data_IF_049636633427
#
_entry.id   IF_049636633427
#
_cell.length_a   1.000
_cell.length_b   1.000
_cell.length_c   1.000
_cell.angle_alpha   90.00
_cell.angle_beta   90.00
_cell.angle_gamma   90.00
#
_symmetry.space_group_name_H-M   'P 1'
#
loop_
_entity.id
_entity.type
_entity.pdbx_description
1 polymer ?
#
# COMPACT_ATOMS: atom_id res chain seq x y z
N UNK A 1 11.25 -21.41 55.60
CA UNK A 1 10.59 -20.15 55.19
C UNK A 1 11.19 -19.49 53.95
N UNK A 2 10.74 -19.78 52.79
CA UNK A 2 9.74 -19.14 52.18
C UNK A 2 10.28 -17.96 51.40
N UNK A 3 10.02 -18.21 49.95
CA UNK A 3 10.30 -17.03 48.53
C UNK A 3 11.33 -16.22 48.42
N UNK A 4 11.52 -16.44 47.30
CA UNK A 4 10.96 -15.90 46.01
C UNK A 4 11.65 -16.54 45.08
N UNK A 5 11.26 -17.10 43.77
CA UNK A 5 11.29 -17.39 42.62
C UNK A 5 11.61 -15.92 41.58
N UNK A 6 12.45 -15.57 40.99
CA UNK A 6 12.68 -14.34 40.17
C UNK A 6 12.17 -14.79 38.82
N UNK A 7 10.96 -14.61 38.25
CA UNK A 7 10.48 -14.84 37.16
C UNK A 7 11.67 -14.61 36.14
N UNK A 8 11.40 -15.66 34.86
CA UNK A 8 12.18 -14.86 33.73
C UNK A 8 11.22 -13.94 33.02
N UNK A 9 12.34 -13.00 32.05
CA UNK A 9 11.55 -12.13 31.33
C UNK A 9 11.33 -13.00 29.98
N UNK A 10 10.12 -12.99 30.12
CA UNK A 10 9.72 -13.84 28.76
C UNK A 10 9.57 -12.52 27.51
N UNK A 11 10.62 -12.72 26.50
CA UNK A 11 10.28 -11.73 25.51
C UNK A 11 9.21 -11.94 25.03
N UNK A 12 8.19 -11.27 24.69
CA UNK A 12 7.19 -11.22 24.14
C UNK A 12 7.77 -11.19 22.40
N UNK A 13 6.76 -12.40 21.98
CA UNK A 13 6.76 -13.44 20.64
C UNK A 13 6.26 -11.76 19.72
N UNK A 14 7.42 -12.06 18.77
CA UNK A 14 7.06 -10.47 17.71
C UNK A 14 5.38 -11.38 17.12
N UNK A 15 4.24 -10.86 17.12
CA UNK A 15 3.03 -11.07 16.50
C UNK A 15 3.10 -10.23 15.69
N UNK A 16 3.25 -11.44 14.56
CA UNK A 16 3.59 -11.01 12.74
C UNK A 16 1.94 -11.24 12.46
N UNK A 17 1.29 -9.75 12.46
CA UNK A 17 0.28 -9.38 12.29
C UNK A 17 -0.29 -9.68 10.45
N UNK A 18 -0.56 -10.24 10.24
CA UNK A 18 -0.35 -10.91 8.56
C UNK A 18 -1.84 -9.22 8.60
N UNK A 19 -2.19 -8.75 8.20
CA UNK A 19 -3.16 -8.08 7.38
C UNK A 19 -3.62 -8.46 6.75
N UNK A 20 -4.87 -8.54 6.47
CA UNK A 20 -5.48 -9.22 5.07
C UNK A 20 -6.25 -8.41 4.12
N UNK A 21 -6.58 -8.74 2.67
CA UNK A 21 -6.77 -8.40 1.94
C UNK A 21 -8.63 -6.78 2.49
N UNK A 22 -8.88 -5.77 1.84
CA UNK A 22 -9.70 -4.63 1.92
C UNK A 22 -10.88 -5.76 2.33
N UNK A 23 -11.26 -6.34 1.86
CA UNK A 23 -12.69 -7.65 1.66
C UNK A 23 -12.77 -8.27 2.69
N UNK A 24 -11.11 -8.61 3.33
CA UNK A 24 -11.12 -9.57 4.63
C UNK A 24 -11.61 -8.63 5.71
N UNK A 25 -10.55 -7.32 5.72
CA UNK A 25 -10.74 -6.08 6.95
C UNK A 25 -11.94 -5.62 7.14
N UNK A 26 -12.71 -5.44 5.40
CA UNK A 26 -14.49 -4.97 5.86
C UNK A 26 -15.48 -6.25 6.77
N UNK A 27 -14.66 -7.03 6.08
CA UNK A 27 -15.43 -8.90 6.86
C UNK A 27 -15.44 -8.70 8.46
N UNK A 28 -14.21 -8.11 8.86
CA UNK A 28 -13.43 -8.57 10.10
C UNK A 28 -14.02 -7.47 10.74
N UNK A 29 -14.31 -5.92 10.22
CA UNK A 29 -14.97 -5.16 10.94
C UNK A 29 -16.84 -5.21 11.20
N UNK A 30 -17.03 -5.52 9.74
CA UNK A 30 -18.39 -5.88 9.88
C UNK A 30 -18.67 -7.12 11.17
N UNK A 31 -18.06 -7.58 11.19
CA UNK A 31 -18.35 -8.61 12.45
C UNK A 31 -18.11 -8.33 13.66
N UNK A 32 -16.88 -7.29 14.21
CA UNK A 32 -16.74 -7.00 15.39
C UNK A 32 -17.77 -5.99 15.64
N UNK A 33 -18.39 -5.31 14.66
CA UNK A 33 -19.44 -4.48 15.11
C UNK A 33 -20.60 -5.21 15.45
N UNK A 34 -21.34 -5.83 14.49
CA UNK A 34 -22.50 -7.00 14.84
C UNK A 34 -22.41 -7.83 16.37
N UNK A 35 -20.70 -7.76 16.61
CA UNK A 35 -20.85 -8.67 17.88
C UNK A 35 -20.88 -7.48 19.25
N UNK A 36 -20.69 -6.48 19.08
CA UNK A 36 -20.65 -5.30 20.00
C UNK A 36 -22.51 -4.72 20.15
N UNK A 37 -23.23 -4.89 18.76
CA UNK A 37 -24.76 -4.95 18.52
C UNK A 37 -25.09 -5.93 19.40
N UNK A 38 -24.56 -7.38 19.88
CA UNK A 38 -25.46 -8.14 19.79
C UNK A 38 -25.24 -8.11 21.66
N UNK A 39 -24.36 -7.51 22.18
CA UNK A 39 -23.34 -7.30 23.31
C UNK A 39 -24.52 -6.13 23.92
N UNK A 40 -25.44 -5.69 23.71
CA UNK A 40 -25.62 -4.28 23.56
C UNK A 40 -25.28 -3.01 23.93
N UNK A 41 -24.15 -2.96 22.65
CA UNK A 41 -23.30 -1.38 23.02
C UNK A 41 -23.46 -0.94 21.43
N UNK A 42 -24.90 -0.95 21.12
CA UNK A 42 -24.62 -0.11 19.40
C UNK A 42 -24.07 1.29 19.32
N UNK A 43 -23.89 2.16 20.15
CA UNK A 43 -23.45 2.67 19.87
C UNK A 43 -21.83 2.91 19.50
N UNK A 44 -20.73 1.92 20.16
CA UNK A 44 -19.65 1.18 19.85
C UNK A 44 -19.93 0.51 18.69
N UNK A 45 -20.26 -0.49 18.02
CA UNK A 45 -20.93 -0.69 16.43
C UNK A 45 -21.02 0.20 15.58
N UNK A 46 -22.02 1.22 15.96
CA UNK A 46 -21.88 2.37 14.94
C UNK A 46 -20.15 3.26 15.04
N UNK A 47 -20.00 3.70 15.90
CA UNK A 47 -18.19 4.02 16.22
C UNK A 47 -17.40 2.92 15.27
N UNK A 48 -17.63 2.08 15.65
CA UNK A 48 -16.19 0.94 14.21
C UNK A 48 -16.62 1.11 13.25
N UNK A 49 -17.82 1.18 12.66
CA UNK A 49 -18.53 1.14 10.88
C UNK A 49 -18.06 2.76 10.64
N UNK A 50 -18.26 3.59 11.69
CA UNK A 50 -18.21 5.00 10.65
C UNK A 50 -16.34 5.42 10.85
N UNK A 51 -15.80 5.22 11.78
CA UNK A 51 -14.52 4.57 11.54
C UNK A 51 -13.72 4.30 10.33
N UNK A 52 -14.60 2.67 10.01
CA UNK A 52 -14.08 2.26 8.85
C UNK A 52 -14.38 2.98 7.76
N UNK A 53 -15.72 3.44 7.57
CA UNK A 53 -15.92 4.26 6.56
C UNK A 53 -15.20 5.44 6.18
N UNK A 54 -15.45 6.09 6.95
CA UNK A 54 -14.42 7.53 7.21
C UNK A 54 -12.90 7.70 6.33
N UNK A 55 -12.24 6.72 6.71
CA UNK A 55 -10.90 6.30 6.11
C UNK A 55 -11.28 6.45 4.66
N UNK A 56 -10.34 6.94 3.63
CA UNK A 56 -10.60 6.75 2.70
C UNK A 56 -10.75 5.79 1.49
N UNK A 57 -11.35 5.25 0.35
CA UNK A 57 -10.55 4.42 0.07
C UNK A 57 -9.38 4.87 -1.05
N UNK A 58 -8.18 3.59 -1.22
CA UNK A 58 -7.26 3.72 -2.03
C UNK A 58 -6.78 3.29 -3.44
N UNK A 59 -6.59 3.67 -4.25
CA UNK A 59 -5.73 2.92 -5.62
C UNK A 59 -4.40 3.35 -5.39
N UNK A 60 -3.48 2.05 -5.46
CA UNK A 60 -2.11 1.88 -5.30
C UNK A 60 -1.69 2.31 -7.26
N UNK A 61 -0.76 2.96 -7.20
CA UNK A 61 -0.31 3.59 -8.59
C UNK A 61 1.23 3.02 -8.62
N UNK A 62 1.64 2.23 -9.25
CA UNK A 62 3.46 1.50 -9.33
C UNK A 62 4.05 2.26 -10.32
N UNK A 63 4.62 2.94 -10.28
CA UNK A 63 5.54 3.80 -11.18
C UNK A 63 7.06 2.55 -11.71
N UNK A 64 7.73 3.03 -12.89
CA UNK A 64 8.45 2.03 -13.64
C UNK A 64 9.72 3.50 -13.30
N UNK A 65 10.63 3.12 -12.16
CA UNK A 65 11.72 3.23 -11.55
C UNK A 65 11.03 4.94 -10.35
N UNK A 66 11.74 5.88 -11.37
CA UNK A 66 11.29 6.80 -10.78
C UNK A 66 10.34 7.53 -11.65
N UNK A 67 9.76 7.25 -12.74
CA UNK A 67 8.76 7.80 -13.46
C UNK A 67 7.34 6.80 -13.06
N UNK A 68 6.34 8.14 -13.65
CA UNK A 68 5.30 8.01 -13.90
C UNK A 68 4.95 7.91 -15.41
N UNK A 69 4.31 7.08 -16.10
CA UNK A 69 4.09 7.28 -17.56
C UNK A 69 2.64 8.14 -17.67
N UNK A 70 2.55 9.16 -18.80
CA UNK A 70 1.49 9.97 -18.82
C UNK A 70 -0.12 9.30 -18.98
N UNK A 71 0.45 7.88 -19.64
CA UNK A 71 -0.78 7.31 -19.63
C UNK A 71 -1.36 6.48 -18.09
N UNK A 72 -0.60 6.23 -17.53
CA UNK A 72 -0.46 5.70 -16.08
C UNK A 72 -1.56 6.90 -15.32
N UNK A 73 -0.51 7.84 -15.67
CA UNK A 73 -1.32 8.90 -14.45
C UNK A 73 -2.78 9.54 -14.91
N UNK A 74 -2.91 9.43 -16.40
CA UNK A 74 -4.35 10.11 -17.01
C UNK A 74 -5.43 9.02 -16.16
N UNK A 75 -4.82 7.55 -16.78
CA UNK A 75 -5.80 6.57 -16.12
C UNK A 75 -6.11 6.09 -14.51
N UNK A 76 -4.88 6.36 -14.20
CA UNK A 76 -5.60 6.92 -12.56
C UNK A 76 -5.82 7.59 -12.09
N UNK A 77 -5.96 8.98 -12.36
CA UNK A 77 -6.86 9.89 -12.00
C UNK A 77 -8.24 9.80 -12.28
N UNK A 78 -8.60 9.92 -14.32
CA UNK A 78 -9.84 9.28 -14.21
C UNK A 78 -10.58 8.04 -13.45
N UNK A 79 -9.71 7.22 -13.09
CA UNK A 79 -10.17 5.92 -11.90
C UNK A 79 -10.52 6.56 -10.73
N UNK A 80 -9.76 7.65 -9.66
CA UNK A 80 -9.66 7.71 -9.06
C UNK A 80 -11.05 8.85 -8.87
N UNK A 81 -10.93 10.06 -9.43
CA UNK A 81 -12.42 10.95 -9.94
C UNK A 81 -13.32 9.64 -10.07
N UNK A 82 -13.63 9.27 -10.63
CA UNK A 82 -15.26 8.59 -11.09
C UNK A 82 -15.10 7.66 -9.73
N UNK A 83 -14.45 7.23 -9.10
CA UNK A 83 -14.64 6.12 -7.97
C UNK A 83 -14.86 6.97 -6.53
N UNK A 84 -14.14 8.17 -6.26
CA UNK A 84 -13.72 8.78 -5.48
C UNK A 84 -13.02 8.32 -4.42
N UNK A 85 -12.16 7.71 -5.03
CA UNK A 85 -10.61 6.91 -4.56
C UNK A 85 -9.50 8.22 -4.30
N UNK A 86 -8.52 7.95 -3.27
CA UNK A 86 -7.32 8.79 -3.60
C UNK A 86 -6.09 7.64 -3.94
N UNK A 87 -5.54 8.45 -4.31
CA UNK A 87 -4.02 7.57 -4.77
C UNK A 87 -2.58 7.59 -4.49
N UNK A 88 -2.39 6.67 -3.90
CA UNK A 88 -0.89 6.20 -3.36
C UNK A 88 -0.39 6.12 -4.73
N UNK A 89 0.76 6.34 -4.68
CA UNK A 89 1.94 6.62 -5.52
C UNK A 89 3.18 5.96 -5.38
N UNK A 90 3.35 5.27 -5.61
CA UNK A 90 4.75 3.90 -5.18
C UNK A 90 5.72 4.17 -6.30
N UNK A 91 7.04 4.38 -6.14
CA UNK A 91 7.79 4.07 -6.67
C UNK A 91 8.94 3.20 -6.08
N UNK A 92 9.65 2.04 -6.96
CA UNK A 92 10.49 1.12 -6.22
C UNK A 92 11.47 1.15 -7.12
N UNK A 93 12.82 0.97 -6.48
CA UNK A 93 13.76 1.12 -6.95
C UNK A 93 14.82 -0.91 -6.59
N UNK A 94 14.17 -1.42 -7.37
CA UNK A 94 14.89 -2.90 -7.36
C UNK A 94 16.07 -2.94 -7.33
N UNK A 95 16.58 -2.74 -5.91
CA UNK A 95 18.11 -3.01 -5.49
C UNK A 95 18.22 -4.56 -4.86
N UNK A 96 19.28 -5.62 -5.15
CA UNK A 96 19.03 -6.57 -3.94
C UNK A 96 19.57 -5.98 -2.39
N UNK A 97 18.93 -6.03 -1.56
CA UNK A 97 19.31 -5.93 0.00
C UNK A 97 20.52 -6.24 0.10
N UNK A 98 20.43 -7.72 -0.02
CA UNK A 98 22.10 -8.06 -0.02
C UNK A 98 23.32 -8.53 -0.57
N UNK A 99 23.52 -7.70 -1.32
CA UNK A 99 24.65 -7.53 -2.55
C UNK A 99 25.72 -7.03 -1.46
N UNK A 100 26.93 -7.88 -1.20
CA UNK A 100 27.83 -7.26 -0.57
C UNK A 100 28.97 -5.95 -1.62
N UNK A 101 28.39 -5.86 -2.82
CA UNK A 101 29.27 -4.96 -3.72
C UNK A 101 28.86 -3.74 -3.73
N UNK A 102 27.12 -4.16 -3.43
CA UNK A 102 26.40 -2.49 -3.28
C UNK A 102 26.49 -1.93 -2.04
N UNK A 103 26.19 -2.65 -1.04
CA UNK A 103 26.55 -1.82 -0.07
C UNK A 103 27.31 -1.05 0.99
N UNK A 104 28.46 -0.72 -0.08
CA UNK A 104 28.93 0.70 0.29
C UNK A 104 28.09 1.70 -0.29
N UNK A 105 27.60 1.54 -1.73
CA UNK A 105 27.06 2.36 -2.52
C UNK A 105 25.45 2.59 -2.44
N UNK A 106 24.57 1.96 -1.19
CA UNK A 106 22.90 1.78 -1.01
C UNK A 106 22.74 3.13 -0.72
N UNK A 107 23.49 3.37 0.30
CA UNK A 107 22.69 5.19 1.34
C UNK A 107 22.99 6.18 -0.25
N UNK A 108 24.06 6.04 -0.99
CA UNK A 108 24.01 7.10 -2.36
C UNK A 108 23.05 6.52 -3.72
N UNK A 109 22.94 5.88 -3.78
CA UNK A 109 22.27 5.21 -5.00
C UNK A 109 20.73 5.24 -4.24
N UNK A 110 20.34 5.22 -3.30
CA UNK A 110 18.94 5.12 -2.19
C UNK A 110 18.24 7.12 -2.62
N UNK A 111 19.40 7.90 -2.06
CA UNK A 111 19.06 9.50 -2.11
C UNK A 111 18.92 9.28 -2.97
N UNK A 112 19.72 9.51 -4.21
CA UNK A 112 20.14 9.91 -5.56
C UNK A 112 18.56 9.38 -5.69
N UNK A 113 17.76 8.37 -6.03
CA UNK A 113 16.34 7.93 -6.64
C UNK A 113 15.37 8.02 -5.78
N UNK A 114 15.60 8.86 -4.58
CA UNK A 114 14.90 9.33 -4.15
C UNK A 114 14.47 10.69 -3.91
N UNK A 115 15.39 11.68 -4.99
CA UNK A 115 15.82 12.49 -4.85
C UNK A 115 15.10 13.09 -6.30
N UNK A 116 15.04 11.98 -7.38
CA UNK A 116 14.75 11.63 -8.83
C UNK A 116 13.31 11.72 -8.70
N UNK A 117 12.68 10.82 -7.63
CA UNK A 117 11.28 10.28 -7.36
C UNK A 117 10.56 12.04 -7.26
N UNK A 118 11.03 12.57 -6.06
CA UNK A 118 10.70 14.10 -5.82
C UNK A 118 9.97 15.01 -6.43
N UNK A 119 11.47 14.95 -8.09
CA UNK A 119 11.13 16.08 -8.69
C UNK A 119 9.78 15.45 -9.79
N UNK A 120 10.22 13.80 -10.21
CA UNK A 120 9.10 13.09 -11.01
C UNK A 120 7.84 13.11 -10.47
N UNK A 121 7.49 13.09 -9.62
CA UNK A 121 6.32 13.05 -8.57
C UNK A 121 5.28 14.40 -8.79
N UNK A 122 6.30 15.46 -8.80
CA UNK A 122 5.05 17.03 -8.65
C UNK A 122 4.13 16.97 -10.09
N UNK A 123 4.31 16.79 -10.59
CA UNK A 123 3.45 16.96 -11.85
C UNK A 123 2.07 15.78 -11.41
N UNK A 124 2.51 14.62 -10.88
CA UNK A 124 1.35 14.12 -10.69
C UNK A 124 0.41 14.17 -9.56
N UNK A 125 0.77 14.99 -8.36
CA UNK A 125 0.78 15.30 -7.29
C UNK A 125 -0.12 16.05 -7.67
N UNK A 126 0.59 17.55 -8.36
CA UNK A 126 -0.07 18.84 -9.24
C UNK A 126 -1.88 18.19 -9.83
N UNK A 127 -1.56 17.51 -10.86
CA UNK A 127 -2.78 16.78 -11.28
C UNK A 127 -4.05 15.89 -10.55
N UNK A 128 -3.45 15.92 -9.20
CA UNK A 128 -4.50 15.43 -8.19
C UNK A 128 -5.15 16.06 -7.45
N UNK A 129 -3.88 17.49 -7.32
CA UNK A 129 -4.93 18.28 -6.55
C UNK A 129 -5.80 19.46 -7.36
N UNK A 130 -5.85 19.46 -8.43
CA UNK A 130 -6.45 19.94 -9.61
C UNK A 130 -7.90 19.35 -9.25
N UNK A 131 -7.93 18.22 -9.37
CA UNK A 131 -9.04 17.58 -9.08
C UNK A 131 -9.41 17.29 -7.81
N UNK A 132 -8.89 17.33 -6.78
CA UNK A 132 -9.46 16.95 -5.39
C UNK A 132 -9.11 16.07 -4.98
N UNK A 133 -8.44 15.35 -5.52
CA UNK A 133 -7.77 14.13 -5.46
C UNK A 133 -7.05 14.00 -4.25
N UNK A 134 -7.03 13.08 -3.06
CA UNK A 134 -5.60 12.73 -2.14
C UNK A 134 -5.15 11.89 -2.75
N UNK A 135 -3.32 12.24 -1.91
CA UNK A 135 -2.75 12.03 -2.84
C UNK A 135 -1.40 11.54 -1.64
N UNK A 136 -0.97 10.42 -1.93
CA UNK A 136 0.11 10.07 -1.01
C UNK A 136 1.62 9.67 -2.27
N UNK A 137 2.70 10.02 -1.47
CA UNK A 137 3.69 9.35 -2.55
C UNK A 137 4.17 8.37 -1.53
N UNK A 138 5.22 7.67 -2.12
CA UNK A 138 5.92 6.44 -1.69
C UNK A 138 7.13 5.52 -2.13
N UNK A 139 8.08 5.98 -1.26
CA UNK A 139 9.13 5.16 -1.98
C UNK A 139 9.85 4.09 -1.02
N UNK A 140 9.91 2.99 -2.26
CA UNK A 140 10.74 1.72 -1.67
C UNK A 140 11.56 1.24 -2.29
N UNK A 141 12.90 0.32 -1.63
CA UNK A 141 13.81 -0.33 -2.34
C UNK A 141 13.41 -1.88 -2.20
N UNK A 142 13.92 -2.65 -3.25
CA UNK A 142 13.52 -4.19 -2.98
C UNK A 142 13.06 -4.41 -3.77
N UNK A 143 12.09 -5.70 -4.06
CA UNK A 143 11.42 -6.23 -4.58
C UNK A 143 9.99 -5.76 -4.73
N UNK A 144 9.67 -5.66 -6.40
CA UNK A 144 8.52 -4.64 -6.89
C UNK A 144 7.26 -5.50 -6.02
N UNK A 145 7.45 -7.03 -6.23
CA UNK A 145 6.32 -7.48 -5.83
C UNK A 145 5.87 -7.20 -4.45
N UNK A 146 7.23 -7.82 -3.48
CA UNK A 146 7.13 -7.25 -1.89
C UNK A 146 7.12 -5.95 -1.20
N UNK A 147 7.67 -5.45 -2.00
CA UNK A 147 7.55 -4.13 -2.07
C UNK A 147 5.54 -3.40 -2.20
N UNK A 148 4.88 -3.56 -2.91
CA UNK A 148 3.38 -4.03 -2.62
C UNK A 148 3.05 -4.17 -2.30
N UNK A 149 3.32 -5.58 -1.64
CA UNK A 149 2.49 -6.65 -0.77
C UNK A 149 2.92 -5.21 0.48
N UNK A 150 4.00 -5.25 1.02
CA UNK A 150 4.17 -4.56 2.05
C UNK A 150 3.13 -3.25 2.07
N UNK A 151 3.69 -2.11 0.97
CA UNK A 151 2.38 -0.69 1.12
C UNK A 151 0.98 -0.67 1.25
N UNK A 152 0.58 -1.99 0.35
CA UNK A 152 -0.65 -2.87 0.78
C UNK A 152 -0.94 -2.96 2.26
N UNK A 153 -0.04 -3.35 3.02
CA UNK A 153 -0.27 -4.01 4.63
C UNK A 153 0.11 -2.44 5.13
N UNK A 154 0.93 -1.56 4.60
CA UNK A 154 1.16 -0.28 5.82
C UNK A 154 0.30 0.64 5.43
N UNK A 155 -0.87 0.77 4.05
CA UNK A 155 -1.29 1.53 4.06
C UNK A 155 -2.99 0.97 4.16
N UNK A 156 -4.01 1.40 4.72
CA UNK A 156 -5.42 1.11 4.72
C UNK A 156 -6.34 1.17 3.77
N UNK A 157 -6.90 0.22 3.42
CA UNK A 157 -8.42 0.59 2.06
C UNK A 157 -7.57 0.79 0.93
N UNK A 158 -6.67 -0.05 0.60
CA UNK A 158 -5.96 0.06 -1.38
C UNK A 158 -6.99 -1.31 -1.40
N UNK A 159 -7.77 -0.76 -2.29
CA UNK A 159 -8.56 -1.51 -3.16
C UNK A 159 -7.95 -2.49 -4.68
N UNK A 160 -7.34 -1.31 -4.90
CA UNK A 160 -6.45 -1.96 -6.67
C UNK A 160 -5.06 -1.37 -6.53
N UNK A 161 -4.80 -2.11 -7.31
CA UNK A 161 -3.17 -1.80 -7.89
C UNK A 161 -3.40 -1.11 -9.48
N UNK A 162 -2.80 -0.40 -10.16
CA UNK A 162 -2.26 0.02 -11.07
C UNK A 162 -1.25 0.06 -11.57
N UNK A 163 -0.19 -0.26 -12.66
CA UNK A 163 0.97 -0.72 -13.13
C UNK A 163 1.29 -0.25 -14.48
N UNK A 164 2.12 -0.46 -14.68
CA UNK A 164 2.42 -0.39 -16.37
C UNK A 164 2.74 -2.01 -16.58
N UNK A 165 2.31 -2.42 -17.81
CA UNK A 165 2.21 -3.71 -18.31
C UNK A 165 3.57 -4.66 -18.06
N UNK A 166 4.81 -3.80 -18.28
CA UNK A 166 6.68 -4.01 -18.15
C UNK A 166 6.57 -4.75 -16.58
N UNK A 167 5.77 -4.02 -15.39
CA UNK A 167 5.80 -4.30 -14.16
C UNK A 167 5.61 -5.37 -13.79
N UNK A 168 4.36 -6.09 -14.32
CA UNK A 168 3.72 -7.48 -13.12
C UNK A 168 4.27 -8.39 -14.39
N UNK A 169 5.75 -9.09 -14.41
CA UNK A 169 5.94 -10.08 -15.12
C UNK A 169 5.02 -11.33 -15.00
N UNK A 170 4.05 -11.58 -13.81
CA UNK A 170 3.44 -12.58 -13.63
C UNK A 170 1.81 -12.57 -14.65
N UNK A 171 1.81 -11.02 -15.15
CA UNK A 171 0.88 -10.85 -15.95
C UNK A 171 0.99 -10.10 -17.77
N UNK A 172 2.02 -10.32 -17.44
CA UNK A 172 2.82 -9.82 -19.14
C UNK A 172 2.43 -10.77 -20.17
N UNK A 173 1.90 -11.83 -19.81
CA UNK A 173 1.88 -12.89 -20.80
C UNK A 173 0.21 -12.83 -21.19
N UNK A 174 -0.60 -12.31 -20.86
CA UNK A 174 -2.14 -12.38 -20.36
C UNK A 174 -2.42 -10.55 -20.88
N UNK A 175 -1.66 -9.94 -20.93
CA UNK A 175 -2.09 -8.10 -21.18
C UNK A 175 -1.35 -7.87 -23.19
N UNK A 176 -2.33 -7.22 -23.63
CA UNK A 176 -2.20 -6.71 -25.24
C UNK A 176 -1.58 -5.67 -24.76
N UNK A 177 -0.54 -5.15 -25.65
CA UNK A 177 0.54 -4.19 -25.71
C UNK A 177 -0.49 -3.17 -25.57
N UNK A 178 -0.59 -2.05 -24.75
CA UNK A 178 -1.23 -1.18 -24.80
C UNK A 178 -2.22 -1.16 -23.47
N UNK A 179 -3.05 -2.01 -23.09
CA UNK A 179 -3.68 -2.09 -21.67
C UNK A 179 -2.64 -2.01 -20.48
N UNK A 180 -3.78 -1.28 -19.51
CA UNK A 180 -2.86 -0.80 -18.14
C UNK A 180 -3.87 -1.89 -17.52
N UNK A 181 -3.04 -2.88 -16.92
CA UNK A 181 -3.25 -3.33 -15.73
C UNK A 181 -4.18 -2.77 -14.08
N UNK A 182 -5.43 -3.48 -14.02
CA UNK A 182 -5.56 -2.95 -12.54
C UNK A 182 -6.02 -4.35 -12.43
N UNK A 183 -5.75 -4.48 -11.07
CA UNK A 183 -5.75 -5.85 -10.18
C UNK A 183 -6.26 -5.57 -9.06
N UNK A 184 -7.05 -6.41 -7.54
CA UNK A 184 -7.42 -6.46 -6.50
C UNK A 184 -5.77 -7.60 -6.28
N UNK A 185 -5.47 -7.03 -5.03
CA UNK A 185 -4.52 -7.71 -4.34
C UNK A 185 -5.21 -8.62 -3.49
N UNK A 186 -5.67 -9.86 -3.69
CA UNK A 186 -6.19 -11.19 -3.12
C UNK A 186 -5.23 -10.91 -2.51
N UNK A 187 -5.13 -11.86 -0.67
CA UNK A 187 -4.31 -12.26 -0.15
C UNK A 187 -3.24 -13.46 -0.55
N UNK A 188 -2.12 -13.26 -0.35
CA UNK A 188 -0.97 -14.33 -0.46
C UNK A 188 -0.50 -14.64 0.75
#
# INVERSE_FOLDING_TARGET
MLSKIKKRFVKNRDVELEKKSTLTERFHKTMEAITFAEAGAPQAAQQIIEEYEAEPRKVLVVGKEEIFSKHVMDYALGFAERMGYEIVALNILPLPTDSPKLAPYYSLISDDFKNKCEESVSNFYNACKERGIGFQHVVKIGDPEQCIKETHREIKRIEFVICNPDLCPSMADEVEEGIIPVFCLANV
#
